data_IF_663945130919
#
_entry.id   IF_663945130919
#
_cell.length_a   1.000
_cell.length_b   1.000
_cell.length_c   1.000
_cell.angle_alpha   90.00
_cell.angle_beta   90.00
_cell.angle_gamma   90.00
#
_symmetry.space_group_name_H-M   'P 1'
#
loop_
_entity.id
_entity.type
_entity.pdbx_description
1 polymer ?
#
# COMPACT_ATOMS: atom_id res chain seq x y z
N UNK A 1 -5.11 -8.81 3.28
CA UNK A 1 -5.71 -8.04 2.36
C UNK A 1 -4.94 -7.46 0.89
N UNK A 2 -3.82 -8.25 0.81
CA UNK A 2 -3.10 -8.25 -0.84
C UNK A 2 -4.50 -8.75 -1.69
N UNK A 3 -4.90 -9.78 -1.56
CA UNK A 3 -6.27 -10.04 -2.06
C UNK A 3 -7.48 -8.55 -2.73
N UNK A 4 -7.90 -8.10 -1.87
CA UNK A 4 -8.29 -7.36 -1.93
C UNK A 4 -7.80 -6.08 -1.95
N UNK A 5 -6.57 -5.30 -2.38
CA UNK A 5 -5.92 -4.87 -2.88
C UNK A 5 -5.51 -4.73 -4.22
N UNK A 6 -4.79 -6.24 -4.82
CA UNK A 6 -5.04 -6.21 -6.09
C UNK A 6 -6.66 -6.57 -6.94
N UNK A 7 -7.35 -7.00 -6.35
CA UNK A 7 -8.60 -6.98 -7.07
C UNK A 7 -9.63 -5.59 -7.18
N UNK A 8 -8.47 -4.63 -6.72
CA UNK A 8 -9.20 -3.26 -6.87
C UNK A 8 -8.02 -2.56 -7.29
N UNK A 9 -6.65 -3.17 -7.51
CA UNK A 9 -6.00 -2.05 -8.00
C UNK A 9 -5.90 -2.17 -9.95
N UNK A 10 -5.70 -0.91 -10.40
CA UNK A 10 -5.87 -0.62 -11.72
C UNK A 10 -4.92 -1.23 -12.72
N UNK A 11 -5.13 -2.62 -13.30
CA UNK A 11 -3.65 -3.47 -14.05
C UNK A 11 -3.42 -2.70 -15.36
N UNK A 12 -1.82 -2.98 -15.84
CA UNK A 12 -1.51 -1.94 -16.49
C UNK A 12 -1.88 -2.34 -17.74
N UNK A 13 -1.95 -4.02 -18.42
CA UNK A 13 -2.55 -4.32 -19.38
C UNK A 13 -4.22 -4.02 -19.94
N UNK A 14 -5.02 -3.80 -19.12
CA UNK A 14 -6.69 -3.89 -18.93
C UNK A 14 -6.99 -2.34 -18.84
N UNK A 15 -6.34 -1.79 -17.95
CA UNK A 15 -6.60 -0.39 -17.67
C UNK A 15 -7.70 -0.42 -16.90
N UNK A 16 -8.35 -1.33 -15.86
CA UNK A 16 -9.16 -1.76 -15.30
C UNK A 16 -8.59 -2.80 -13.82
N UNK A 17 -9.22 -2.64 -12.83
CA UNK A 17 -9.42 -3.57 -11.74
C UNK A 17 -9.89 -4.82 -12.17
N UNK A 18 -8.65 -5.83 -11.71
CA UNK A 18 -9.55 -7.65 -12.31
C UNK A 18 -11.15 -7.92 -11.82
N UNK A 19 -11.61 -6.88 -10.84
CA UNK A 19 -12.74 -6.93 -10.21
C UNK A 19 -13.71 -6.30 -11.56
N UNK A 20 -13.50 -5.24 -12.08
CA UNK A 20 -14.51 -4.55 -13.18
C UNK A 20 -14.35 -5.39 -14.30
N UNK A 21 -13.16 -5.86 -14.24
CA UNK A 21 -12.75 -6.82 -15.82
C UNK A 21 -13.77 -8.20 -15.63
N UNK A 22 -13.35 -8.70 -14.68
CA UNK A 22 -14.51 -10.25 -14.50
C UNK A 22 -15.81 -9.88 -14.10
N UNK A 23 -16.73 -8.48 -13.47
CA UNK A 23 -18.02 -8.49 -13.26
C UNK A 23 -18.47 -7.28 -13.70
N UNK A 24 -17.75 -6.12 -15.00
CA UNK A 24 -18.29 -5.01 -14.98
C UNK A 24 -18.89 -3.60 -14.49
N UNK A 25 -18.67 -3.99 -13.17
CA UNK A 25 -19.19 -2.81 -12.29
C UNK A 25 -18.02 -2.83 -11.50
N UNK A 26 -17.83 -1.49 -10.71
CA UNK A 26 -16.79 -1.55 -10.05
C UNK A 26 -17.45 -0.98 -8.61
N UNK A 27 -16.86 -1.38 -7.36
CA UNK A 27 -17.77 -1.20 -5.67
C UNK A 27 -17.60 -0.10 -5.61
N UNK A 28 -18.29 1.09 -5.44
CA UNK A 28 -17.85 2.35 -4.76
C UNK A 28 -17.57 1.88 -3.23
N UNK A 29 -15.73 1.51 -3.01
CA UNK A 29 -14.85 1.53 -1.89
C UNK A 29 -15.18 2.59 -0.38
N UNK A 30 -16.47 3.09 -0.43
CA UNK A 30 -17.25 3.82 0.35
C UNK A 30 -18.25 2.89 1.21
N UNK A 31 -17.85 2.60 2.50
CA UNK A 31 -19.17 1.64 3.30
C UNK A 31 -19.90 2.66 3.62
N UNK A 32 -21.40 2.42 2.99
CA UNK A 32 -22.37 3.50 2.70
C UNK A 32 -23.08 3.39 4.93
N UNK A 33 -22.56 4.76 5.11
CA UNK A 33 -23.19 4.85 6.35
C UNK A 33 -24.58 4.80 6.54
N UNK A 34 -25.44 5.05 5.52
CA UNK A 34 -26.90 5.05 5.31
C UNK A 34 -27.27 3.56 6.03
N UNK A 35 -28.26 3.88 7.10
CA UNK A 35 -28.69 2.62 7.36
C UNK A 35 -29.76 2.26 6.76
N UNK A 36 -29.96 0.53 6.44
CA UNK A 36 -30.14 0.18 5.51
C UNK A 36 -31.67 -0.65 5.86
N UNK A 37 -32.46 -1.38 5.24
CA UNK A 37 -33.47 -2.40 5.74
C UNK A 37 -33.18 -3.72 5.90
N UNK A 38 -31.59 -3.86 5.23
CA UNK A 38 -30.97 -5.33 5.17
C UNK A 38 -30.13 -5.25 6.56
N UNK A 39 -30.52 -6.12 7.85
CA UNK A 39 -29.79 -6.01 9.05
C UNK A 39 -28.02 -6.66 8.39
N UNK A 40 -28.03 -7.32 7.28
CA UNK A 40 -26.74 -7.97 7.37
C UNK A 40 -26.09 -7.24 6.38
N UNK A 41 -26.92 -6.12 5.77
CA UNK A 41 -25.35 -5.15 4.84
C UNK A 41 -25.03 -4.16 5.78
N UNK A 42 -25.52 -3.70 6.59
CA UNK A 42 -25.07 -2.92 7.96
C UNK A 42 -24.27 -3.84 9.00
N UNK A 43 -24.30 -4.85 8.89
CA UNK A 43 -23.29 -5.41 9.76
C UNK A 43 -21.81 -5.40 8.66
N UNK A 44 -21.98 -5.84 7.48
CA UNK A 44 -20.82 -5.98 6.71
C UNK A 44 -20.71 -4.64 6.43
N UNK A 45 -21.29 -3.45 6.39
CA UNK A 45 -20.63 -1.87 6.62
C UNK A 45 -19.87 -1.28 7.85
N UNK A 46 -20.21 -1.92 8.87
CA UNK A 46 -19.75 -1.84 9.98
C UNK A 46 -18.69 -2.65 9.85
N UNK A 47 -18.60 -4.07 9.84
CA UNK A 47 -17.54 -4.52 10.08
C UNK A 47 -16.16 -4.36 8.73
N UNK A 48 -16.86 -3.90 7.55
CA UNK A 48 -15.93 -3.23 7.06
C UNK A 48 -15.17 -1.44 7.44
N UNK A 49 -16.30 -1.20 7.93
CA UNK A 49 -15.02 0.09 8.49
C UNK A 49 -13.92 -0.48 9.81
N UNK A 50 -14.66 -1.63 10.59
CA UNK A 50 -13.58 -2.02 11.59
C UNK A 50 -12.05 -2.04 10.93
N UNK A 51 -12.55 -2.89 9.93
CA UNK A 51 -11.12 -3.53 9.63
C UNK A 51 -10.39 -2.61 8.60
N UNK A 52 -10.92 -1.56 8.32
CA UNK A 52 -10.21 -0.29 8.11
C UNK A 52 -9.25 0.40 8.73
N UNK A 53 -9.99 0.66 9.72
CA UNK A 53 -9.49 1.39 10.84
C UNK A 53 -8.05 0.34 11.49
N UNK A 54 -8.46 -0.47 11.53
CA UNK A 54 -7.11 -1.74 12.32
C UNK A 54 -5.96 -1.31 11.23
N UNK A 55 -6.55 -1.55 9.79
CA UNK A 55 -5.22 -1.22 8.81
C UNK A 55 -4.57 -0.03 8.62
N UNK A 56 -5.51 0.51 8.50
CA UNK A 56 -5.18 2.88 9.19
C UNK A 56 -4.00 2.93 10.09
N UNK A 57 -4.60 2.18 11.45
CA UNK A 57 -3.40 1.99 12.43
C UNK A 57 -2.26 1.15 12.30
N UNK A 58 -2.41 0.16 11.66
CA UNK A 58 -1.14 -0.51 11.42
C UNK A 58 -0.22 -0.06 10.39
N UNK A 59 -0.87 0.86 9.26
CA UNK A 59 -0.04 1.64 8.47
C UNK A 59 0.81 2.88 9.39
N UNK A 60 0.22 3.37 10.32
CA UNK A 60 0.37 4.82 10.86
C UNK A 60 1.68 4.19 11.36
N UNK A 61 1.77 3.29 12.47
CA UNK A 61 2.44 2.42 13.09
C UNK A 61 3.64 2.34 12.49
N UNK A 62 3.84 1.16 11.29
CA UNK A 62 4.63 0.67 10.35
C UNK A 62 5.89 1.99 9.99
N UNK A 63 4.63 2.81 9.65
CA UNK A 63 5.08 4.12 9.17
C UNK A 63 6.09 4.88 10.53
N UNK A 64 5.57 5.16 11.61
CA UNK A 64 6.71 5.35 12.74
C UNK A 64 7.82 4.89 13.28
N UNK A 65 7.06 3.52 13.23
CA UNK A 65 8.72 2.65 12.92
C UNK A 65 9.95 2.74 12.45
N UNK A 66 9.32 3.04 11.11
CA UNK A 66 10.32 3.10 9.77
C UNK A 66 11.11 4.17 10.50
N UNK A 67 10.27 5.22 10.85
CA UNK A 67 11.14 6.82 10.88
C UNK A 67 12.24 6.49 12.32
N UNK A 68 11.54 5.72 13.34
CA UNK A 68 12.45 5.88 14.09
C UNK A 68 13.47 4.98 14.22
N UNK A 69 13.36 4.03 13.41
CA UNK A 69 14.54 3.76 12.62
C UNK A 69 15.66 4.22 12.43
N UNK A 70 15.02 5.00 11.62
CA UNK A 70 15.95 5.97 10.49
C UNK A 70 16.18 6.93 11.10
N UNK A 71 16.17 7.35 12.77
CA UNK A 71 16.87 8.22 13.65
C UNK A 71 18.10 8.23 13.73
N UNK A 72 19.43 7.33 12.92
CA UNK A 72 20.64 7.29 13.07
C UNK A 72 20.72 8.94 12.51
N UNK A 73 22.22 9.34 13.17
CA UNK A 73 22.88 10.67 12.11
C UNK A 73 23.08 10.01 11.16
N UNK A 74 21.80 11.40 10.23
CA UNK A 74 22.34 11.66 8.45
C UNK A 74 23.70 11.52 8.55
N UNK A 75 24.11 10.50 7.68
CA UNK A 75 25.71 10.73 7.09
C UNK A 75 25.48 12.20 6.24
N UNK A 76 26.38 13.38 6.51
CA UNK A 76 25.95 14.24 5.84
C UNK A 76 27.30 14.03 4.98
N UNK A 77 27.18 13.76 3.35
CA UNK A 77 28.13 14.07 2.37
C UNK A 77 27.97 15.34 1.75
N UNK A 78 29.87 15.64 1.17
CA UNK A 78 30.12 16.46 0.48
C UNK A 78 29.99 16.41 -1.25
N UNK A 79 29.68 17.32 -2.39
CA UNK A 79 29.33 17.35 -3.71
C UNK A 79 30.86 16.76 -3.72
N UNK A 80 30.68 15.67 -4.86
CA UNK A 80 31.96 14.45 -4.94
C UNK A 80 32.39 13.76 -4.28
N UNK A 81 31.91 13.63 -2.83
CA UNK A 81 32.48 12.56 -2.36
C UNK A 81 32.17 10.93 -2.91
N UNK A 82 32.80 10.08 -2.90
CA UNK A 82 32.86 8.81 -3.30
C UNK A 82 31.77 7.54 -2.22
N UNK A 83 30.93 7.26 -2.14
CA UNK A 83 29.96 6.21 -1.58
C UNK A 83 30.11 4.92 -1.92
N UNK A 84 30.59 4.14 -0.75
CA UNK A 84 30.11 2.75 -0.96
C UNK A 84 28.59 2.28 -1.35
N UNK A 85 28.19 1.31 -2.34
CA UNK A 85 26.33 1.59 -2.03
C UNK A 85 26.50 -0.10 -1.92
N UNK A 86 25.57 -0.44 -1.43
CA UNK A 86 25.00 -2.19 -0.82
C UNK A 86 24.35 -2.53 -2.27
N UNK A 87 24.56 -2.63 -2.80
CA UNK A 87 23.64 -2.95 -4.26
C UNK A 87 23.17 -4.56 -3.98
N UNK A 88 22.50 -5.15 -3.06
CA UNK A 88 22.18 -6.15 -2.87
C UNK A 88 20.68 -6.83 -3.47
N UNK A 89 19.87 -5.32 -3.52
CA UNK A 89 18.75 -5.54 -4.23
C UNK A 89 18.82 -4.43 -4.88
N UNK A 90 19.53 -3.87 -5.65
CA UNK A 90 19.69 -2.89 -6.60
C UNK A 90 20.04 -3.34 -8.13
N UNK A 91 19.08 -3.19 -9.09
CA UNK A 91 19.23 -3.57 -10.00
C UNK A 91 20.03 -2.43 -11.18
N UNK A 92 21.83 -2.19 -10.76
CA UNK A 92 22.39 -1.76 -11.47
C UNK A 92 22.79 -1.80 -12.54
N UNK A 93 22.42 -1.25 -13.56
CA UNK A 93 22.60 -1.06 -15.12
C UNK A 93 24.30 -1.33 -15.58
N UNK A 94 25.26 -1.05 -14.49
CA UNK A 94 26.74 -0.88 -14.68
C UNK A 94 27.39 -2.24 -13.81
N UNK A 95 28.03 -2.65 -14.48
CA UNK A 95 29.37 -3.91 -13.54
C UNK A 95 29.76 -3.06 -12.97
N UNK A 96 30.47 -4.18 -11.77
CA UNK A 96 31.48 -3.40 -10.59
C UNK A 96 32.46 -3.59 -10.96
N UNK A 97 33.65 -2.18 -10.79
CA UNK A 97 34.79 -2.33 -10.81
C UNK A 97 35.56 -3.47 -10.69
N UNK A 98 36.45 -3.68 -11.01
CA UNK A 98 37.51 -5.19 -11.00
C UNK A 98 38.47 -4.64 -9.54
#
# INVERSE_FOLDING_TARGET
MAEFAYNNAIHSSTGKTPFKALYGWEPTLTPSNVPTDVPEADDLAQTMEAQWKEVESALWQSKQQMVAREEGNPTEFEIGEEVWLDAKNINLKTLSPS
#
